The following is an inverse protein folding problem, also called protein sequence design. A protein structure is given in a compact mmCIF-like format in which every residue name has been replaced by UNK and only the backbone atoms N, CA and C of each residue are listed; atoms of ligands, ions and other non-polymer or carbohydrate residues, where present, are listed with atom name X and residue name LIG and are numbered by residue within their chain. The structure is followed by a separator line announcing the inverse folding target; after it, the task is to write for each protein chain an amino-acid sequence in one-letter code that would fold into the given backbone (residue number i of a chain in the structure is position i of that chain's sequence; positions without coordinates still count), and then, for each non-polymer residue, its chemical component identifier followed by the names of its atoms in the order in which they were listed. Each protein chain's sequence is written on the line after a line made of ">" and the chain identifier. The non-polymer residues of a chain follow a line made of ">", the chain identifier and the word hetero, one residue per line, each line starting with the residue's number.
data_IF_473224736083
#
_entry.id   IF_473224736083
#
_cell.length_a   1.000
_cell.length_b   1.000
_cell.length_c   1.000
_cell.angle_alpha   90.00
_cell.angle_beta   90.00
_cell.angle_gamma   90.00
#
_symmetry.space_group_name_H-M   'P 1'
#
loop_
_entity.id
_entity.type
_entity.pdbx_description
1 polymer ?
#
# COMPACT_ATOMS: atom_id res chain seq x y z
N UNK A 1 -1.37 -16.27 1.55
CA UNK A 1 -1.76 -15.44 0.60
C UNK A 1 -0.71 -14.29 0.78
N UNK A 2 -0.76 -13.30 -0.50
CA UNK A 2 -0.31 -12.27 -0.87
C UNK A 2 -1.55 -11.27 -0.82
N UNK A 3 -1.69 -10.19 -0.05
CA UNK A 3 -2.78 -9.20 -0.23
C UNK A 3 -1.83 -7.92 -0.49
N UNK A 4 -2.47 -7.39 -1.38
CA UNK A 4 -1.97 -5.74 -1.37
C UNK A 4 -3.22 -4.93 -0.91
N UNK A 5 -2.85 -3.67 -0.16
CA UNK A 5 -3.69 -3.33 0.64
C UNK A 5 -3.60 -1.52 -0.37
N UNK A 6 -4.25 -0.87 -1.12
CA UNK A 6 -3.80 0.35 -1.92
C UNK A 6 -4.44 1.46 -1.10
N UNK A 7 -3.76 2.40 -0.27
CA UNK A 7 -4.07 3.32 0.56
C UNK A 7 -3.99 4.92 -0.73
N UNK A 8 -4.68 5.85 -0.09
CA UNK A 8 -4.44 7.12 -0.48
C UNK A 8 -3.84 7.85 0.29
N UNK A 9 -3.76 7.83 1.73
CA UNK A 9 -2.91 8.13 2.94
C UNK A 9 -2.46 7.00 3.65
N UNK A 10 -1.51 7.21 4.33
CA UNK A 10 -1.00 6.60 5.72
C UNK A 10 -2.16 6.80 6.75
N UNK A 11 -2.39 7.91 6.97
CA UNK A 11 -3.75 7.92 7.81
C UNK A 11 -4.82 6.86 7.68
N UNK A 12 -4.92 6.64 6.44
CA UNK A 12 -6.39 5.93 5.60
C UNK A 12 -6.36 4.33 5.89
N UNK A 13 -4.87 3.87 6.01
CA UNK A 13 -4.19 2.42 6.48
C UNK A 13 -3.89 2.87 8.01
N UNK A 14 -3.37 3.20 8.47
CA UNK A 14 -3.22 3.42 10.25
C UNK A 14 -4.65 3.83 10.83
N UNK A 15 -5.60 4.36 10.70
CA UNK A 15 -6.97 4.81 11.16
C UNK A 15 -7.73 3.22 11.25
N UNK A 16 -8.67 3.55 10.05
CA UNK A 16 -9.57 2.37 9.50
C UNK A 16 -9.17 1.29 9.22
N UNK A 17 -8.04 0.39 8.37
CA UNK A 17 -7.84 -0.46 8.18
C UNK A 17 -6.75 -1.46 9.09
N UNK A 18 -6.21 -0.72 10.24
CA UNK A 18 -5.09 -0.96 10.51
C UNK A 18 -5.35 -2.50 11.66
N UNK A 19 -6.14 -2.71 12.09
CA UNK A 19 -6.94 -3.95 12.48
C UNK A 19 -7.03 -4.78 11.68
N UNK A 20 -7.66 -4.26 10.53
CA UNK A 20 -7.74 -5.36 9.36
C UNK A 20 -6.25 -5.74 8.99
N UNK A 21 -5.63 -5.05 8.84
CA UNK A 21 -3.96 -5.69 8.33
C UNK A 21 -3.23 -6.13 9.37
N UNK A 22 -3.52 -5.98 11.05
CA UNK A 22 -3.26 -7.16 11.62
C UNK A 22 -3.99 -8.64 11.60
N UNK A 23 -5.33 -8.37 11.58
CA UNK A 23 -5.57 -9.38 11.98
C UNK A 23 -5.22 -10.61 10.47
N UNK A 24 -5.50 -9.80 9.72
CA UNK A 24 -4.87 -10.23 8.20
C UNK A 24 -3.38 -11.29 8.29
N UNK A 25 -2.27 -10.09 8.61
CA UNK A 25 -0.99 -10.70 9.18
C UNK A 25 -1.23 -12.11 10.26
N UNK A 26 -2.16 -11.66 11.55
CA UNK A 26 -2.32 -12.60 12.38
C UNK A 26 -2.82 -13.84 11.92
N UNK A 27 -3.54 -14.00 10.53
CA UNK A 27 -4.36 -14.91 9.74
C UNK A 27 -3.15 -15.80 8.59
N UNK A 28 -1.85 -15.13 8.84
CA UNK A 28 -0.64 -15.97 8.31
C UNK A 28 -0.74 -15.64 6.33
N UNK A 29 -1.06 -14.08 6.42
CA UNK A 29 -0.91 -13.62 5.28
C UNK A 29 0.21 -13.13 5.06
N UNK A 30 0.93 -12.68 3.80
CA UNK A 30 1.49 -11.81 3.61
C UNK A 30 0.96 -10.52 3.10
N UNK A 31 1.11 -9.43 3.40
CA UNK A 31 0.44 -8.09 3.38
C UNK A 31 1.59 -6.74 2.98
N UNK A 32 1.08 -6.56 1.99
CA UNK A 32 1.64 -5.13 1.49
C UNK A 32 0.69 -3.29 1.50
N UNK A 33 1.19 -2.80 2.39
CA UNK A 33 0.17 -1.96 2.27
C UNK A 33 0.80 -0.18 1.40
N UNK A 34 0.38 -0.17 0.59
CA UNK A 34 0.65 1.13 -0.38
C UNK A 34 0.83 2.60 0.00
N UNK A 35 0.89 3.32 0.14
CA UNK A 35 0.90 5.31 0.40
C UNK A 35 1.86 6.08 0.16
N UNK A 36 1.15 7.07 -0.08
CA UNK A 36 2.25 8.23 -0.69
C UNK A 36 3.11 9.23 0.68
N UNK A 37 2.79 8.93 1.49
CA UNK A 37 2.79 9.79 2.40
C UNK A 37 3.51 9.22 4.03
N UNK A 38 4.31 8.00 3.79
CA UNK A 38 4.70 7.43 4.67
C UNK A 38 5.69 8.23 5.07
N UNK A 39 6.11 8.72 6.71
CA UNK A 39 7.25 8.78 7.41
C UNK A 39 7.77 7.67 8.15
N UNK A 40 8.98 8.01 9.23
CA UNK A 40 9.55 6.94 9.90
C UNK A 40 8.73 5.95 10.56
N UNK A 41 7.76 6.62 11.10
CA UNK A 41 7.04 6.40 12.39
C UNK A 41 6.10 5.41 12.10
N UNK A 42 5.14 5.75 11.19
CA UNK A 42 4.09 5.32 10.29
C UNK A 42 4.60 3.85 9.62
N UNK A 43 5.74 4.11 8.76
CA UNK A 43 6.18 3.05 8.08
C UNK A 43 6.67 1.91 9.47
N UNK A 44 7.29 2.59 10.08
CA UNK A 44 7.47 1.03 11.59
C UNK A 44 6.83 0.57 12.18
N UNK A 45 5.68 1.22 12.83
CA UNK A 45 3.99 1.12 12.97
C UNK A 45 3.38 -0.27 12.15
N UNK A 46 3.75 0.07 10.78
CA UNK A 46 3.34 -1.00 9.97
C UNK A 46 4.35 -2.38 9.91
N UNK A 47 5.51 -2.28 9.76
CA UNK A 47 6.49 -3.05 10.40
C UNK A 47 6.37 -4.25 11.65
N UNK A 48 6.01 -3.43 12.61
CA UNK A 48 6.11 -3.75 13.72
C UNK A 48 4.91 -5.00 13.75
N UNK A 49 3.99 -4.64 12.64
CA UNK A 49 2.87 -5.80 13.26
C UNK A 49 2.39 -6.49 11.86
N UNK A 50 3.87 -6.40 11.11
CA UNK A 50 4.22 -7.51 10.34
C UNK A 50 3.99 -7.02 8.76
N UNK A 51 3.51 -6.11 8.59
CA UNK A 51 3.01 -5.26 7.09
C UNK A 51 4.30 -4.98 6.54
N UNK A 52 4.33 -5.04 5.32
CA UNK A 52 5.50 -4.41 3.89
C UNK A 52 5.19 -3.22 3.98
N UNK A 53 5.58 -1.79 4.05
CA UNK A 53 5.09 -1.06 3.25
C UNK A 53 6.19 -0.56 2.37
N UNK A 54 5.28 -0.07 1.44
CA UNK A 54 5.51 0.37 0.16
C UNK A 54 4.92 1.91 -0.55
N UNK A 55 6.56 2.87 -0.40
CA UNK A 55 6.20 3.94 -0.62
C UNK A 55 5.77 4.20 -2.19
N UNK A 56 4.80 5.07 -2.40
CA UNK A 56 4.49 5.41 -4.19
C UNK A 56 4.73 6.89 -4.30
N UNK A 57 4.21 7.64 -4.93
CA UNK A 57 4.21 8.81 -5.21
C UNK A 57 3.15 9.37 -6.66
N UNK A 58 1.87 8.97 -6.23
CA UNK A 58 0.58 9.59 -6.85
C UNK A 58 0.32 10.82 -6.40
N UNK A 59 0.46 12.35 -7.84
CA UNK A 59 0.22 13.49 -7.69
C UNK A 59 -1.64 13.53 -7.28
N UNK A 60 -1.92 13.78 -6.30
CA UNK A 60 -3.24 13.82 -5.81
C UNK A 60 -4.10 15.35 -6.78
N UNK A 61 -3.41 15.79 -7.26
CA UNK A 61 -3.63 16.90 -7.75
C UNK A 61 -3.63 17.60 -9.31
N UNK A 62 -3.45 16.59 -10.04
CA UNK A 62 -2.80 17.13 -11.43
C UNK A 62 -3.76 16.13 -12.28
N UNK A 63 -4.33 16.47 -13.63
CA UNK A 63 -4.60 15.58 -14.50
C UNK A 63 -3.55 15.72 -15.54
N UNK A 64 -2.43 15.31 -15.28
CA UNK A 64 -1.34 15.25 -16.01
C UNK A 64 -1.20 13.87 -16.74
N UNK A 65 -1.25 13.66 -18.08
CA UNK A 65 -1.81 12.40 -18.87
C UNK A 65 -0.24 11.65 -18.58
N UNK A 66 0.96 12.27 -18.93
CA UNK A 66 1.97 11.73 -19.00
C UNK A 66 2.24 10.98 -17.67
N UNK A 67 1.90 12.01 -16.53
CA UNK A 67 2.43 11.78 -15.18
C UNK A 67 1.72 10.37 -14.82
N UNK A 68 0.16 10.54 -15.25
CA UNK A 68 -0.70 9.25 -14.61
C UNK A 68 -0.36 8.41 -15.83
N UNK A 69 0.42 8.44 -17.00
CA UNK A 69 0.61 6.97 -17.42
C UNK A 69 2.08 6.39 -16.79
N UNK A 70 3.02 7.18 -15.99
CA UNK A 70 4.16 6.79 -15.58
C UNK A 70 3.74 5.96 -14.50
N UNK A 71 2.42 6.64 -13.36
CA UNK A 71 2.13 6.03 -12.33
C UNK A 71 1.46 4.68 -12.70
N UNK A 72 0.66 4.57 -13.54
CA UNK A 72 -0.26 3.46 -14.23
C UNK A 72 1.14 2.37 -14.28
N UNK A 73 2.47 2.72 -15.10
CA UNK A 73 3.26 1.80 -15.19
C UNK A 73 3.94 0.94 -14.08
N UNK A 74 3.91 1.83 -13.33
CA UNK A 74 4.65 1.80 -12.01
C UNK A 74 4.21 0.93 -11.19
N UNK A 75 2.58 0.60 -10.79
CA UNK A 75 1.58 0.17 -9.93
C UNK A 75 1.57 -1.30 -10.89
N UNK A 76 1.74 -0.95 -12.10
CA UNK A 76 1.24 -2.17 -13.28
C UNK A 76 2.65 -3.52 -12.93
N UNK A 77 3.65 -2.91 -12.80
CA UNK A 77 5.14 -3.49 -12.30
C UNK A 77 5.08 -4.08 -10.91
N UNK A 78 4.40 -2.76 -10.02
CA UNK A 78 4.36 -3.42 -8.74
C UNK A 78 3.64 -4.38 -8.58
N UNK A 79 2.69 -4.27 -8.80
CA UNK A 79 1.62 -5.31 -8.70
C UNK A 79 1.62 -6.63 -9.30
N UNK A 80 2.70 -6.52 -10.69
CA UNK A 80 2.68 -7.91 -11.26
C UNK A 80 4.47 -8.41 -10.45
N UNK A 81 5.08 -7.85 -9.94
CA UNK A 81 6.49 -8.22 -9.27
C UNK A 81 6.10 -8.92 -7.77
N UNK A 82 4.41 -8.11 -7.28
CA UNK A 82 3.92 -8.85 -5.82
C UNK A 82 3.31 -10.03 -6.20
N UNK A 83 2.59 -10.19 -7.58
CA UNK A 83 1.87 -11.13 -7.33
C UNK A 83 0.77 -11.35 -6.25
N UNK A 84 -0.19 -10.80 -6.38
CA UNK A 84 -1.16 -10.38 -4.80
C UNK A 84 -2.04 -11.54 -5.51
N UNK A 85 -2.72 -12.11 -4.52
CA UNK A 85 -4.10 -13.17 -4.94
C UNK A 85 -5.14 -12.63 -4.80
N UNK A 86 -4.89 -11.16 -3.74
CA UNK A 86 -6.40 -9.99 -3.37
C UNK A 86 -5.56 -8.96 -3.86
N UNK A 87 -6.65 -7.82 -3.94
CA UNK A 87 -5.78 -6.05 -3.92
C UNK A 87 -7.51 -5.24 -2.72
N UNK A 88 -7.00 -4.59 -2.42
CA UNK A 88 -7.79 -3.75 -1.44
C UNK A 88 -7.77 -2.78 -1.87
N UNK A 89 -8.71 -1.61 -1.92
CA UNK A 89 -8.47 -0.35 -2.12
C UNK A 89 -8.92 0.88 -0.89
#
# INVERSE_FOLDING_TARGET
>A
MKILMIGTTVQSLLGFRYELLKDLVSAGHEVYALSVDYDYKSKQTLIDIGVVPIDYTISRSGINPFKDFVNFIFLYKLIKKITPDIVFS
#
